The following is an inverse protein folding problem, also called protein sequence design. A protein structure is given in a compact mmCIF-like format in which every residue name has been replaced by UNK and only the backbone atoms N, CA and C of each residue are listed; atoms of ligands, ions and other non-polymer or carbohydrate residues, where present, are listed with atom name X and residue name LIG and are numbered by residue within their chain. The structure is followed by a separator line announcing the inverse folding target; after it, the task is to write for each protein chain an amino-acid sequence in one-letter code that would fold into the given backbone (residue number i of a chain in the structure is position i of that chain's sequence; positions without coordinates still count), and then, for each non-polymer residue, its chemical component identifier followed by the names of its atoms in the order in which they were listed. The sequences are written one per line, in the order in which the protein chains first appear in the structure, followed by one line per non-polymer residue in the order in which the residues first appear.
data_IF_877440069927
#
_entry.id   IF_877440069927
#
_cell.length_a   1.000
_cell.length_b   1.000
_cell.length_c   1.000
_cell.angle_alpha   90.00
_cell.angle_beta   90.00
_cell.angle_gamma   90.00
#
_symmetry.space_group_name_H-M   'P 1'
#
loop_
_entity.id
_entity.type
_entity.pdbx_description
1 polymer ?
#
# COMPACT_ATOMS: atom_id res chain seq x y z
N UNK A 1 -12.15 -15.10 -5.34
CA UNK A 1 -12.00 -15.20 -3.48
C UNK A 1 -10.34 -14.35 -3.24
N UNK A 2 -9.42 -14.39 -4.10
CA UNK A 2 -8.15 -13.46 -3.63
C UNK A 2 -8.16 -12.29 -3.49
N UNK A 3 -9.08 -11.61 -3.60
CA UNK A 3 -9.17 -9.94 -3.40
C UNK A 3 -10.11 -10.29 -2.59
N UNK A 4 -11.13 -10.64 -2.18
CA UNK A 4 -11.70 -10.20 -1.16
C UNK A 4 -11.15 -10.94 0.07
N UNK A 5 -9.84 -11.84 0.00
CA UNK A 5 -8.91 -11.99 0.96
C UNK A 5 -8.01 -11.12 1.62
N UNK A 6 -7.49 -10.74 0.09
CA UNK A 6 -6.97 -8.84 0.35
C UNK A 6 -7.43 -8.06 1.03
N UNK A 7 -8.75 -8.00 0.58
CA UNK A 7 -9.51 -6.59 1.19
C UNK A 7 -9.86 -6.69 2.67
N UNK A 8 -10.45 -7.76 3.04
CA UNK A 8 -10.59 -8.44 4.12
C UNK A 8 -9.16 -8.13 5.28
N UNK A 9 -8.19 -8.64 4.90
CA UNK A 9 -6.56 -8.39 5.40
C UNK A 9 -6.42 -7.00 5.46
N UNK A 10 -6.12 -6.25 4.65
CA UNK A 10 -6.19 -4.68 4.41
C UNK A 10 -6.53 -3.88 5.82
N UNK A 11 -8.18 -4.45 5.50
CA UNK A 11 -9.25 -3.43 6.16
C UNK A 11 -8.89 -3.92 7.91
N UNK A 12 -8.82 -5.01 7.74
CA UNK A 12 -8.10 -5.52 9.29
C UNK A 12 -7.22 -4.85 10.00
N UNK A 13 -6.08 -4.42 9.04
CA UNK A 13 -5.23 -4.17 9.81
C UNK A 13 -4.78 -2.72 10.06
N UNK A 14 -6.02 -2.25 8.73
CA UNK A 14 -6.27 -0.51 9.30
C UNK A 14 -7.01 -0.13 10.40
N UNK A 15 -7.52 -0.92 11.19
CA UNK A 15 -8.82 -0.84 12.15
C UNK A 15 -7.94 -1.10 13.43
N UNK A 16 -7.35 -2.38 13.01
CA UNK A 16 -5.85 -2.78 14.42
C UNK A 16 -5.69 -1.20 14.49
N UNK A 17 -4.60 -0.53 13.50
CA UNK A 17 -3.62 0.32 13.82
C UNK A 17 -4.53 1.64 13.70
N UNK A 18 -5.77 1.39 13.89
CA UNK A 18 -6.27 3.14 13.80
C UNK A 18 -5.43 3.86 12.59
N UNK A 19 -5.46 3.57 11.64
CA UNK A 19 -5.39 4.48 10.45
C UNK A 19 -6.12 4.26 9.32
N UNK A 20 -6.03 5.28 8.45
CA UNK A 20 -6.97 5.67 7.04
C UNK A 20 -6.34 5.75 6.07
N UNK A 21 -6.94 5.36 4.81
CA UNK A 21 -6.38 5.20 3.40
C UNK A 21 -7.55 5.89 2.97
N UNK A 22 -7.15 6.90 2.40
CA UNK A 22 -8.09 7.81 1.12
C UNK A 22 -8.49 6.44 0.12
N UNK A 23 -10.48 6.98 0.17
CA UNK A 23 -10.63 6.38 -0.67
C UNK A 23 -10.87 6.54 -2.05
N UNK A 24 -11.79 6.31 -3.37
CA UNK A 24 -11.42 7.05 -4.26
C UNK A 24 -12.31 8.42 -4.45
N UNK A 25 -13.04 9.02 -3.30
CA UNK A 25 -13.47 9.71 -3.22
C UNK A 25 -12.78 10.86 -2.81
N UNK A 26 -11.17 10.65 -2.03
CA UNK A 26 -10.09 11.28 -1.25
C UNK A 26 -10.79 10.94 0.03
N UNK A 27 -11.62 10.76 0.39
CA UNK A 27 -11.88 10.70 1.95
C UNK A 27 -11.46 9.53 2.96
N UNK A 28 -10.62 9.88 3.79
CA UNK A 28 -10.02 9.04 5.07
C UNK A 28 -11.24 7.77 5.27
N UNK A 29 -10.60 6.35 5.01
CA UNK A 29 -11.62 5.63 5.01
C UNK A 29 -10.78 4.41 5.47
N UNK A 30 -10.92 3.25 5.96
CA UNK A 30 -11.02 2.05 6.65
C UNK A 30 -11.77 0.56 6.02
N UNK A 31 -12.42 1.50 5.06
CA UNK A 31 -12.84 0.10 4.07
C UNK A 31 -12.58 0.41 2.52
N UNK A 32 -11.11 0.72 2.26
CA UNK A 32 -10.57 0.44 0.97
C UNK A 32 -11.63 -1.06 0.15
N UNK A 33 -11.04 -0.78 -0.97
CA UNK A 33 -11.36 -1.60 -2.32
C UNK A 33 -9.54 -2.02 -2.63
N UNK A 34 -9.69 -3.28 -2.83
CA UNK A 34 -8.09 -3.51 -3.43
C UNK A 34 -7.85 -3.37 -4.84
N UNK A 35 -8.96 -3.19 -5.76
CA UNK A 35 -8.84 -2.76 -6.54
C UNK A 35 -8.62 -1.33 -6.83
N UNK A 36 -8.80 -0.42 -5.63
CA UNK A 36 -8.56 0.93 -5.38
C UNK A 36 -7.08 1.09 -5.01
N UNK A 37 -6.42 0.22 -3.56
CA UNK A 37 -5.34 0.04 -3.26
C UNK A 37 -4.57 -0.35 -4.31
N UNK A 38 -4.13 -1.32 -5.25
CA UNK A 38 -3.69 -1.66 -6.69
C UNK A 38 -3.57 -0.61 -7.20
N UNK A 39 -4.32 0.46 -7.69
CA UNK A 39 -4.58 1.72 -8.38
C UNK A 39 -3.67 2.83 -7.85
N UNK A 40 -3.74 2.59 -6.43
CA UNK A 40 -2.77 3.63 -5.78
C UNK A 40 -1.31 3.35 -6.04
N UNK A 41 -1.06 1.99 -6.11
CA UNK A 41 0.32 1.90 -6.07
C UNK A 41 0.57 1.75 -7.62
N UNK A 42 0.23 1.64 -8.60
CA UNK A 42 0.47 1.65 -10.02
C UNK A 42 1.21 2.76 -10.78
N UNK A 43 1.49 4.12 -10.04
CA UNK A 43 2.44 5.06 -10.14
C UNK A 43 3.66 4.91 -9.33
N UNK A 44 3.80 3.44 -8.47
CA UNK A 44 5.41 3.32 -8.27
C UNK A 44 6.18 2.98 -9.34
N UNK A 45 7.37 3.10 -9.23
CA UNK A 45 8.65 2.75 -10.35
C UNK A 45 9.77 2.38 -9.12
N UNK A 46 9.70 0.84 -9.95
CA UNK A 46 11.38 0.59 -9.68
C UNK A 46 12.31 0.89 -10.51
N UNK A 47 13.37 1.83 -10.04
CA UNK A 47 14.59 2.33 -10.84
C UNK A 47 16.19 1.63 -10.71
N UNK A 48 16.63 0.68 -11.72
CA UNK A 48 17.95 0.08 -11.42
C UNK A 48 18.77 1.31 -12.34
N UNK A 49 19.56 1.68 -11.31
CA UNK A 49 21.20 1.96 -11.91
C UNK A 49 22.10 1.18 -12.20
N UNK A 50 22.28 0.52 -13.42
CA UNK A 50 23.53 -0.06 -13.17
C UNK A 50 23.72 -1.27 -12.09
N UNK A 51 24.87 -1.53 -11.42
CA UNK A 51 24.72 -2.65 -10.40
C UNK A 51 24.38 -2.06 -8.84
N UNK A 52 23.62 -0.77 -9.12
CA UNK A 52 23.36 -0.45 -7.76
C UNK A 52 22.10 -1.57 -7.66
N UNK A 53 21.78 -1.15 -6.15
CA UNK A 53 20.59 -1.61 -5.93
C UNK A 53 19.59 -1.21 -6.13
N UNK A 54 17.94 -1.58 -6.71
CA UNK A 54 17.49 -0.82 -7.33
C UNK A 54 16.57 -0.30 -6.08
N UNK A 55 15.89 1.14 -7.02
CA UNK A 55 15.44 2.00 -5.89
C UNK A 55 14.16 2.44 -6.53
N UNK A 56 12.92 2.45 -5.20
CA UNK A 56 11.52 2.65 -5.52
C UNK A 56 11.25 3.86 -5.31
N UNK A 57 10.83 4.82 -6.36
CA UNK A 57 10.59 6.13 -6.81
C UNK A 57 8.99 6.54 -6.98
N UNK A 58 8.42 7.33 -6.81
CA UNK A 58 6.97 7.81 -6.64
C UNK A 58 6.53 7.42 -5.60
N UNK A 59 7.12 6.99 -4.04
CA UNK A 59 6.44 6.72 -3.37
C UNK A 59 5.32 8.23 -2.59
N UNK A 60 4.28 7.85 -2.51
CA UNK A 60 3.43 8.65 -2.19
C UNK A 60 3.07 8.16 -0.35
N UNK A 61 2.83 9.20 0.40
CA UNK A 61 2.44 8.80 1.95
C UNK A 61 1.31 8.14 2.43
N UNK A 62 0.60 8.02 1.23
CA UNK A 62 -0.84 7.15 1.34
C UNK A 62 -0.43 5.51 1.19
N UNK A 63 0.41 5.51 0.56
CA UNK A 63 1.03 3.96 0.10
C UNK A 63 1.84 3.31 1.21
N UNK A 64 2.74 4.57 1.79
CA UNK A 64 3.09 3.98 3.05
C UNK A 64 2.33 3.52 4.20
N UNK A 65 0.68 4.24 4.35
CA UNK A 65 0.24 3.73 5.25
C UNK A 65 -0.38 2.02 5.07
N UNK A 66 -0.17 1.88 4.47
CA UNK A 66 -0.64 0.11 3.64
C UNK A 66 0.30 -0.81 4.06
N UNK A 67 2.02 -0.25 3.46
CA UNK A 67 3.05 -0.61 3.77
C UNK A 67 2.73 -1.11 5.57
N UNK A 68 2.64 0.00 6.24
CA UNK A 68 3.39 0.12 7.90
C UNK A 68 2.27 -0.47 8.09
N UNK A 69 0.75 -0.59 7.87
CA UNK A 69 -0.07 -1.51 8.55
C UNK A 69 -0.20 -2.91 7.83
N UNK A 70 0.26 -2.95 7.10
CA UNK A 70 0.70 -4.63 6.27
C UNK A 70 1.86 -5.17 7.13
N UNK A 71 3.25 -4.71 7.66
CA UNK A 71 4.27 -5.05 8.44
C UNK A 71 5.43 -4.93 7.87
N UNK A 72 6.26 -5.22 8.63
CA UNK A 72 7.58 -4.91 7.91
C UNK A 72 8.23 -5.67 6.95
N UNK A 73 7.75 -6.67 6.79
CA UNK A 73 8.18 -7.81 5.78
C UNK A 73 7.58 -6.79 4.08
N UNK A 74 6.74 -5.76 4.34
CA UNK A 74 6.23 -5.02 3.13
C UNK A 74 6.88 -3.85 3.46
N UNK A 75 7.79 -3.33 4.51
CA UNK A 75 8.63 -2.70 4.43
C UNK A 75 10.32 -2.94 3.82
N UNK A 76 10.53 -4.11 4.26
CA UNK A 76 11.51 -4.62 3.24
C UNK A 76 11.46 -4.98 1.90
N UNK A 77 10.56 -5.30 1.32
CA UNK A 77 10.31 -5.50 -0.75
C UNK A 77 10.37 -3.98 -0.49
N UNK A 78 9.45 -2.94 -0.02
CA UNK A 78 9.63 -1.56 -0.66
C UNK A 78 10.97 -0.75 -0.49
N UNK A 79 11.68 -1.21 0.55
CA UNK A 79 12.79 -0.09 0.93
C UNK A 79 13.59 0.23 -0.04
#
# INVERSE_FOLDING_TARGET
MIYAALEHRIRTSLKERQQYFPDMKKKPSQKPTARWVFLCFSGIHEVSIGDSPPVITDKQERQQVIIDVLGTLYQEIYS
#
